data_IF_736766778180
#
_entry.id   IF_736766778180
#
_cell.length_a   1.000
_cell.length_b   1.000
_cell.length_c   1.000
_cell.angle_alpha   90.00
_cell.angle_beta   90.00
_cell.angle_gamma   90.00
#
_symmetry.space_group_name_H-M   'P 1'
#
loop_
_entity.id
_entity.type
_entity.pdbx_description
1 polymer ?
#
# COMPACT_ATOMS: atom_id res chain seq x y z
N UNK A 1 17.29 -23.42 -62.72
CA UNK A 1 17.83 -23.99 -61.63
C UNK A 1 18.15 -22.73 -60.97
N UNK A 2 17.93 -21.44 -61.07
CA UNK A 2 17.93 -20.21 -60.81
C UNK A 2 17.11 -19.45 -59.73
N UNK A 3 15.67 -20.08 -60.08
CA UNK A 3 14.90 -20.15 -59.44
C UNK A 3 14.67 -20.32 -57.85
N UNK A 4 15.44 -22.30 -57.96
CA UNK A 4 15.02 -22.68 -56.66
C UNK A 4 16.47 -22.14 -56.09
N UNK A 5 17.18 -21.67 -56.09
CA UNK A 5 18.15 -21.24 -55.20
C UNK A 5 17.97 -20.12 -54.51
N UNK A 6 17.03 -19.18 -55.09
CA UNK A 6 16.50 -17.71 -54.39
C UNK A 6 15.17 -17.77 -53.92
N UNK A 7 14.83 -19.22 -53.58
CA UNK A 7 13.16 -19.70 -52.73
C UNK A 7 14.28 -20.20 -51.55
N UNK A 8 15.01 -20.74 -51.58
CA UNK A 8 16.18 -21.00 -50.31
C UNK A 8 16.74 -20.24 -49.32
N UNK A 9 17.28 -19.35 -50.62
CA UNK A 9 18.28 -17.79 -49.48
C UNK A 9 16.82 -17.21 -48.54
N UNK A 10 15.44 -17.63 -49.49
CA UNK A 10 14.85 -16.19 -48.49
C UNK A 10 14.04 -16.86 -47.80
N UNK A 11 13.75 -18.23 -47.75
CA UNK A 11 13.11 -19.07 -46.52
C UNK A 11 14.03 -19.32 -45.43
N UNK A 12 15.31 -19.64 -45.65
CA UNK A 12 16.41 -19.44 -44.66
C UNK A 12 16.38 -18.01 -44.10
N UNK A 13 16.24 -16.82 -44.44
CA UNK A 13 16.33 -15.09 -44.11
C UNK A 13 14.94 -15.32 -43.37
N UNK A 14 13.81 -16.04 -43.20
CA UNK A 14 12.64 -15.88 -42.80
C UNK A 14 12.89 -16.49 -41.19
N UNK A 15 13.54 -17.88 -41.51
CA UNK A 15 13.63 -18.67 -40.48
C UNK A 15 14.80 -17.81 -39.23
N UNK A 16 15.61 -17.31 -39.75
CA UNK A 16 16.47 -16.71 -39.25
C UNK A 16 15.70 -15.38 -38.40
N UNK A 17 14.60 -14.78 -39.28
CA UNK A 17 13.96 -13.52 -38.64
C UNK A 17 12.86 -14.06 -37.53
N UNK A 18 12.34 -15.58 -38.12
CA UNK A 18 11.39 -15.70 -36.51
C UNK A 18 12.24 -16.48 -35.03
N UNK A 19 13.89 -16.83 -35.76
CA UNK A 19 14.26 -16.84 -34.58
C UNK A 19 14.89 -15.51 -33.97
N UNK A 20 14.82 -14.03 -34.45
CA UNK A 20 15.37 -13.23 -34.05
C UNK A 20 14.24 -12.51 -32.81
N UNK A 21 12.58 -12.42 -33.76
CA UNK A 21 11.86 -12.14 -33.07
C UNK A 21 11.61 -12.93 -31.53
N UNK A 22 12.02 -14.27 -31.47
CA UNK A 22 11.25 -15.31 -30.48
C UNK A 22 12.36 -14.98 -29.24
N UNK A 23 13.62 -14.58 -29.95
CA UNK A 23 14.60 -14.75 -28.85
C UNK A 23 14.47 -12.94 -27.79
N UNK A 24 13.94 -12.14 -28.85
CA UNK A 24 13.07 -10.85 -28.49
C UNK A 24 11.86 -10.73 -27.05
N UNK A 25 11.27 -11.50 -28.14
CA UNK A 25 9.81 -11.88 -27.07
C UNK A 25 10.57 -12.24 -26.14
N UNK A 26 10.73 -13.32 -26.07
CA UNK A 26 11.54 -13.83 -24.58
C UNK A 26 12.71 -12.84 -23.50
N UNK A 27 13.06 -11.79 -24.35
CA UNK A 27 13.66 -10.85 -23.49
C UNK A 27 12.90 -9.82 -22.95
N UNK A 28 11.89 -9.43 -24.20
CA UNK A 28 10.88 -8.67 -23.56
C UNK A 28 10.30 -9.24 -22.05
N UNK A 29 9.86 -10.51 -22.07
CA UNK A 29 8.52 -11.14 -21.56
C UNK A 29 9.67 -11.20 -19.84
N UNK A 30 10.94 -11.90 -20.11
CA UNK A 30 11.75 -11.61 -18.92
C UNK A 30 11.82 -10.44 -18.33
N UNK A 31 12.09 -9.10 -18.63
CA UNK A 31 12.43 -8.07 -18.32
C UNK A 31 10.80 -7.64 -17.63
N UNK A 32 10.10 -7.85 -18.41
CA UNK A 32 8.24 -7.68 -17.96
C UNK A 32 7.82 -8.53 -16.44
N UNK A 33 8.79 -9.80 -16.10
CA UNK A 33 8.64 -10.62 -15.24
C UNK A 33 9.19 -9.48 -14.19
N UNK A 34 10.25 -9.53 -14.15
CA UNK A 34 11.48 -8.10 -13.13
C UNK A 34 10.57 -7.16 -12.55
N UNK A 35 9.80 -6.94 -13.59
CA UNK A 35 8.96 -5.29 -13.24
C UNK A 35 7.83 -5.39 -12.33
N UNK A 36 7.22 -6.48 -12.99
CA UNK A 36 6.42 -7.04 -11.62
C UNK A 36 6.62 -7.91 -10.74
N UNK A 37 7.62 -7.91 -10.45
CA UNK A 37 8.07 -8.70 -9.22
C UNK A 37 8.15 -7.23 -8.36
N UNK A 38 9.03 -6.12 -8.76
CA UNK A 38 9.07 -4.98 -8.33
C UNK A 38 7.99 -4.70 -7.78
N UNK A 39 6.69 -4.49 -8.10
CA UNK A 39 5.64 -3.95 -8.32
C UNK A 39 4.93 -5.24 -6.36
N UNK A 40 5.05 -6.23 -7.29
CA UNK A 40 4.69 -7.52 -6.39
C UNK A 40 5.11 -7.05 -5.06
N UNK A 41 7.10 -6.63 -4.74
CA UNK A 41 7.31 -5.87 -3.65
C UNK A 41 6.47 -4.44 -3.20
N UNK A 42 6.62 -4.31 -4.15
CA UNK A 42 5.71 -2.77 -3.66
C UNK A 42 4.89 -2.87 -3.15
N UNK A 43 3.53 -4.06 -3.53
CA UNK A 43 2.02 -3.92 -2.94
C UNK A 43 2.53 -4.78 -1.73
N UNK A 44 3.32 -5.71 -0.90
CA UNK A 44 3.46 -6.29 -0.37
C UNK A 44 3.86 -5.36 1.00
N UNK A 45 4.78 -3.70 0.60
CA UNK A 45 5.23 -3.26 1.69
C UNK A 45 4.16 -1.95 1.70
N UNK A 46 2.92 -1.85 0.58
CA UNK A 46 1.80 -1.14 1.32
C UNK A 46 1.05 -1.86 1.61
N UNK A 47 0.68 -3.43 1.91
CA UNK A 47 -0.03 -3.90 2.80
C UNK A 47 0.47 -3.63 4.46
N UNK A 48 1.60 -4.32 4.45
CA UNK A 48 2.45 -4.11 5.37
C UNK A 48 2.12 -2.86 6.39
N UNK A 49 2.11 -1.69 5.41
CA UNK A 49 2.24 -0.13 5.92
C UNK A 49 1.21 -0.07 6.60
N UNK A 50 0.01 -0.55 5.45
CA UNK A 50 -1.98 -0.54 5.82
C UNK A 50 -1.82 -1.03 7.18
N UNK A 51 -1.48 -2.51 7.63
CA UNK A 51 -1.85 -3.04 8.59
C UNK A 51 -1.12 -2.31 10.31
N UNK A 52 0.06 -1.81 9.55
CA UNK A 52 0.51 -0.66 10.66
C UNK A 52 -0.59 0.15 11.10
N UNK A 53 -0.93 1.01 10.12
CA UNK A 53 -1.87 2.37 10.23
C UNK A 53 -2.58 1.87 10.90
N UNK A 54 -3.56 1.09 10.67
CA UNK A 54 -5.19 0.43 10.93
C UNK A 54 -4.29 -0.17 12.43
N UNK A 55 -3.20 -0.73 12.85
CA UNK A 55 -2.81 -1.10 14.37
C UNK A 55 -3.15 -0.24 14.63
N UNK A 56 -2.17 1.08 14.38
CA UNK A 56 -1.84 2.26 15.32
C UNK A 56 -2.94 3.25 15.49
N UNK A 57 -3.95 2.86 14.63
CA UNK A 57 -5.45 4.09 14.95
C UNK A 57 -6.11 2.86 15.78
N UNK A 58 -6.24 1.83 15.40
CA UNK A 58 -6.86 0.94 16.56
C UNK A 58 -6.46 1.09 17.99
N UNK A 59 -5.37 0.49 18.09
CA UNK A 59 -4.69 0.75 19.60
C UNK A 59 -4.57 1.98 20.19
N UNK A 60 -4.68 3.28 19.49
CA UNK A 60 -4.44 4.63 19.61
C UNK A 60 -5.64 5.16 20.15
N UNK A 61 -6.60 4.61 19.47
CA UNK A 61 -8.02 5.07 19.48
C UNK A 61 -8.40 4.27 21.37
N UNK A 62 -8.55 3.18 21.37
CA UNK A 62 -8.98 2.46 22.55
C UNK A 62 -8.16 3.04 23.53
N UNK A 63 -6.47 3.20 23.92
CA UNK A 63 -5.83 3.67 24.86
C UNK A 63 -6.03 5.04 24.95
N UNK A 64 -6.51 6.14 24.17
CA UNK A 64 -7.15 7.67 24.35
C UNK A 64 -8.65 7.65 25.36
N UNK A 65 -9.03 6.52 24.68
CA UNK A 65 -10.96 6.54 25.20
C UNK A 65 -10.80 5.81 26.80
N UNK A 66 -9.70 5.18 27.01
CA UNK A 66 -9.68 4.54 28.16
C UNK A 66 -9.11 5.42 29.28
N UNK A 67 -7.79 6.47 28.90
CA UNK A 67 -7.27 7.61 29.00
C UNK A 67 -8.60 8.59 29.79
N UNK A 68 -9.61 8.93 28.83
CA UNK A 68 -10.05 9.71 28.50
C UNK A 68 -11.40 9.02 30.33
N UNK A 69 -12.01 7.62 29.61
CA UNK A 69 -12.27 7.05 30.78
C UNK A 69 -11.97 7.43 32.33
N UNK A 70 -10.73 7.03 32.49
CA UNK A 70 -10.27 7.17 33.63
C UNK A 70 -9.95 9.04 34.44
N UNK A 71 -9.90 9.29 33.06
CA UNK A 71 -10.28 11.46 33.72
C UNK A 71 -11.23 11.49 34.23
N UNK A 72 -12.76 10.68 33.01
CA UNK A 72 -14.19 11.61 33.67
C UNK A 72 -14.33 10.61 34.92
N UNK A 73 -13.83 9.29 35.19
CA UNK A 73 -13.72 8.72 36.23
C UNK A 73 -13.42 9.45 37.85
N UNK A 74 -12.08 10.24 37.50
CA UNK A 74 -11.41 10.76 38.55
C UNK A 74 -12.60 11.87 38.85
N UNK A 75 -12.85 12.46 37.50
CA UNK A 75 -13.58 14.57 38.09
C UNK A 75 -14.57 13.46 38.77
N UNK A 76 -15.32 12.64 38.28
CA UNK A 76 -16.69 12.37 39.11
C UNK A 76 -16.76 11.97 40.25
N UNK A 77 -15.36 11.12 40.91
CA UNK A 77 -15.00 10.63 41.93
C UNK A 77 -14.92 11.65 42.99
N UNK A 78 -13.83 12.95 42.01
CA UNK A 78 -13.39 14.10 43.18
C UNK A 78 -14.98 14.70 43.21
N UNK A 79 -15.86 15.01 42.13
CA UNK A 79 -16.92 15.77 43.29
C UNK A 79 -18.14 15.32 43.93
N UNK A 80 -17.96 14.04 43.58
CA UNK A 80 -18.52 13.01 44.93
C UNK A 80 -18.01 13.40 46.54
N UNK A 81 -16.32 13.17 46.46
CA UNK A 81 -15.70 13.45 47.85
C UNK A 81 -16.15 15.18 48.48
N UNK A 82 -15.81 15.69 46.96
CA UNK A 82 -16.63 17.38 47.58
C UNK A 82 -18.00 17.57 47.83
N UNK A 83 -18.53 16.56 47.37
CA UNK A 83 -20.49 17.25 47.73
C UNK A 83 -20.33 16.18 49.37
N UNK A 84 -20.03 15.31 49.87
CA UNK A 84 -19.77 14.54 50.92
C UNK A 84 -19.41 15.30 51.71
N UNK A 85 -18.64 16.20 51.67
CA UNK A 85 -17.49 16.92 52.31
C UNK A 85 -18.53 18.30 52.79
N UNK A 86 -19.41 18.89 51.73
CA UNK A 86 -20.40 19.09 52.03
C UNK A 86 -21.50 19.04 53.18
N UNK A 87 -21.78 17.59 52.97
CA UNK A 87 -22.87 16.89 53.41
C UNK A 87 -22.17 16.94 54.86
N UNK A 88 -20.96 16.45 55.58
CA UNK A 88 -20.63 16.76 56.44
C UNK A 88 -20.57 17.57 57.24
N UNK A 89 -20.39 18.77 57.05
CA UNK A 89 -20.19 19.93 57.31
C UNK A 89 -21.61 20.56 58.38
N UNK A 90 -22.98 19.20 57.81
CA UNK A 90 -24.55 19.40 58.42
C UNK A 90 -24.70 17.90 59.12
N UNK A 91 -24.24 17.26 58.64
CA UNK A 91 -24.65 15.82 58.82
C UNK A 91 -24.59 15.43 60.75
N UNK A 92 -25.80 14.87 60.81
CA UNK A 92 -25.81 14.66 62.25
C UNK A 92 -25.02 13.57 62.80
N UNK A 93 -24.53 12.95 63.53
CA UNK A 93 -23.27 12.60 64.63
C UNK A 93 -23.65 11.01 64.85
N UNK A 94 -24.11 10.62 64.35
CA UNK A 94 -24.90 9.20 63.94
C UNK A 94 -24.38 8.67 62.59
N UNK A 95 -24.23 10.04 62.05
CA UNK A 95 -24.24 9.56 60.27
C UNK A 95 -22.61 10.05 59.93
N UNK A 96 -21.94 10.48 60.91
CA UNK A 96 -20.30 10.99 60.43
C UNK A 96 -19.35 9.56 59.94
N UNK A 97 -19.60 8.89 61.08
CA UNK A 97 -18.30 7.48 60.63
C UNK A 97 -18.86 6.91 59.20
N UNK A 98 -20.14 7.50 58.68
CA UNK A 98 -20.30 6.57 57.52
C UNK A 98 -20.22 7.53 56.11
N UNK A 99 -20.58 8.67 56.20
CA UNK A 99 -19.97 9.93 55.32
C UNK A 99 -18.38 9.74 55.09
N UNK A 100 -17.86 9.69 56.47
CA UNK A 100 -16.21 9.83 56.52
C UNK A 100 -15.46 9.00 55.80
N UNK A 101 -15.85 7.01 55.67
CA UNK A 101 -16.30 6.25 54.90
C UNK A 101 -16.13 6.36 53.78
N UNK A 102 -17.09 6.86 53.17
CA UNK A 102 -17.62 7.28 52.00
C UNK A 102 -17.27 8.52 51.16
N UNK A 103 -16.58 9.29 52.24
CA UNK A 103 -15.74 10.05 51.26
C UNK A 103 -14.16 10.05 50.92
N UNK A 104 -13.81 9.25 52.15
CA UNK A 104 -12.78 8.21 51.89
C UNK A 104 -12.48 7.52 50.60
N UNK A 105 -13.65 6.62 50.27
CA UNK A 105 -13.50 5.79 49.18
C UNK A 105 -13.51 6.33 47.94
N UNK A 106 -14.26 7.59 47.82
CA UNK A 106 -14.45 8.60 46.71
C UNK A 106 -12.70 9.12 46.23
N UNK A 107 -12.11 9.81 47.35
CA UNK A 107 -10.84 9.81 47.44
C UNK A 107 -10.06 9.08 46.59
N UNK A 108 -9.99 7.89 47.40
CA UNK A 108 -9.30 6.44 46.88
C UNK A 108 -9.40 6.22 45.38
N UNK A 109 -10.57 6.22 45.42
CA UNK A 109 -10.94 5.50 43.58
C UNK A 109 -10.65 7.47 43.02
N UNK A 110 -10.36 8.55 43.74
CA UNK A 110 -10.26 9.89 42.60
C UNK A 110 -8.59 9.51 42.28
N UNK A 111 -8.09 9.34 42.93
CA UNK A 111 -6.41 9.11 43.22
C UNK A 111 -5.64 7.90 42.46
N UNK A 112 -6.96 7.01 42.72
CA UNK A 112 -6.77 5.65 41.28
C UNK A 112 -6.48 5.85 40.27
N UNK A 113 -8.34 6.59 39.70
CA UNK A 113 -8.21 6.88 38.36
C UNK A 113 -6.69 8.63 37.79
N UNK A 114 -6.64 8.86 39.00
CA UNK A 114 -5.61 9.73 38.59
C UNK A 114 -4.25 9.51 37.58
N UNK A 115 -3.49 8.31 38.53
CA UNK A 115 -2.60 7.62 38.01
C UNK A 115 -2.52 7.15 36.51
N UNK A 116 -4.05 7.01 36.55
CA UNK A 116 -4.32 6.07 34.65
C UNK A 116 -4.46 6.95 33.59
N UNK A 117 -4.23 8.22 33.68
CA UNK A 117 -4.42 9.20 32.83
C UNK A 117 -3.40 10.07 32.88
N UNK A 118 -2.65 10.68 31.27
CA UNK A 118 -1.65 11.06 31.34
C UNK A 118 -1.95 12.64 31.25
N UNK A 119 -1.62 13.78 32.83
CA UNK A 119 -1.80 14.91 32.89
C UNK A 119 -1.71 15.77 32.06
N UNK A 120 -0.28 15.27 30.81
CA UNK A 120 0.01 16.15 30.00
C UNK A 120 -1.06 16.73 29.01
N UNK A 121 -1.73 15.83 28.61
CA UNK A 121 -2.99 15.95 27.67
C UNK A 121 -4.25 16.72 28.01
N UNK A 122 -4.46 17.59 29.56
CA UNK A 122 -4.66 18.43 30.35
C UNK A 122 -4.97 19.71 29.15
N UNK A 123 -5.92 20.34 28.44
CA UNK A 123 -5.89 21.51 28.68
C UNK A 123 -5.48 22.50 29.99
N UNK A 124 -5.46 23.70 29.58
CA UNK A 124 -5.09 25.15 30.76
C UNK A 124 -6.77 24.90 31.50
N UNK A 125 -8.05 24.62 30.89
CA UNK A 125 -9.03 25.06 31.54
C UNK A 125 -9.55 23.80 32.31
N UNK A 126 -8.25 22.93 32.23
CA UNK A 126 -8.41 21.57 33.04
C UNK A 126 -9.16 20.10 31.95
N UNK A 127 -9.71 20.43 30.86
CA UNK A 127 -10.22 19.61 30.15
C UNK A 127 -9.44 18.44 29.19
N UNK A 128 -9.82 17.04 29.32
CA UNK A 128 -8.86 16.26 28.76
C UNK A 128 -8.90 16.34 26.65
N UNK A 129 -8.00 16.29 26.81
CA UNK A 129 -7.26 16.51 25.03
C UNK A 129 -7.12 15.09 24.16
N UNK A 130 -8.19 14.67 24.35
CA UNK A 130 -8.21 12.97 23.67
C UNK A 130 -7.37 13.41 22.14
N UNK A 131 -7.72 14.45 21.30
CA UNK A 131 -7.55 14.27 19.92
C UNK A 131 -6.08 14.85 19.62
N UNK A 132 -5.28 15.55 20.65
CA UNK A 132 -4.07 15.44 21.75
C UNK A 132 -3.25 14.21 21.62
N UNK A 133 -3.44 13.79 22.45
CA UNK A 133 -2.99 12.58 22.86
C UNK A 133 -2.95 11.45 21.28
N UNK A 134 -3.99 11.07 20.69
CA UNK A 134 -4.29 10.64 19.32
C UNK A 134 -3.20 10.81 18.44
N UNK A 135 -2.95 12.60 18.15
CA UNK A 135 -1.97 13.00 17.62
C UNK A 135 -0.75 12.88 18.33
N UNK A 136 -0.22 12.99 19.12
CA UNK A 136 1.03 12.20 19.62
C UNK A 136 1.41 11.22 18.84
N UNK A 137 0.48 9.79 19.70
CA UNK A 137 0.77 8.17 19.78
C UNK A 137 0.52 8.04 18.06
N UNK A 138 -0.01 9.04 16.87
CA UNK A 138 -0.12 8.79 15.73
C UNK A 138 1.32 8.86 15.31
N UNK A 139 2.01 10.23 16.09
CA UNK A 139 3.23 10.39 15.70
C UNK A 139 4.30 9.78 15.65
N UNK A 140 4.17 9.17 16.92
CA UNK A 140 4.92 8.02 17.48
C UNK A 140 5.26 6.76 16.75
N UNK A 141 3.71 6.37 16.48
CA UNK A 141 3.84 5.06 15.55
C UNK A 141 4.11 5.09 14.19
N UNK A 142 3.79 6.59 13.62
CA UNK A 142 4.73 6.90 12.32
C UNK A 142 6.08 6.85 12.48
N UNK A 143 6.87 7.58 13.48
CA UNK A 143 8.43 7.23 13.56
C UNK A 143 8.56 5.80 14.20
N UNK A 144 7.92 4.74 14.58
CA UNK A 144 8.65 3.73 14.45
C UNK A 144 7.83 2.55 13.29
N UNK A 145 7.38 3.09 12.78
CA UNK A 145 6.98 2.36 11.33
C UNK A 145 6.53 3.04 10.03
N UNK A 146 6.99 2.67 8.99
CA UNK A 146 6.06 3.21 7.67
C UNK A 146 4.55 2.92 7.81
N UNK A 147 3.92 4.21 7.41
CA UNK A 147 2.34 4.11 7.53
C UNK A 147 1.98 4.71 6.05
N UNK A 148 3.13 4.92 5.43
CA UNK A 148 3.13 5.61 3.82
C UNK A 148 2.57 4.28 3.04
N UNK A 149 1.20 3.49 2.58
CA UNK A 149 0.69 3.12 2.16
C UNK A 149 0.55 3.87 0.72
N UNK A 150 0.05 4.61 0.92
CA UNK A 150 -0.62 5.31 -0.58
C UNK A 150 0.54 5.43 -1.47
N UNK A 151 1.62 5.44 -0.80
CA UNK A 151 3.14 5.79 -2.26
C UNK A 151 3.48 4.77 -2.69
N UNK A 152 3.45 3.33 -1.44
CA UNK A 152 3.76 2.17 -2.09
C UNK A 152 2.80 1.18 -2.64
N UNK A 153 1.50 1.68 -2.86
CA UNK A 153 0.49 1.27 -3.73
C UNK A 153 0.62 1.97 -4.94
N UNK A 154 1.01 3.22 -4.97
CA UNK A 154 0.79 4.01 -6.33
C UNK A 154 2.31 3.70 -7.28
N UNK A 155 3.36 3.10 -6.64
CA UNK A 155 4.08 2.33 -7.13
C UNK A 155 4.11 1.17 -7.51
N UNK A 156 3.59 0.22 -6.99
CA UNK A 156 2.88 -0.89 -7.74
C UNK A 156 2.13 -0.93 -9.11
N UNK A 157 1.23 0.12 -9.10
CA UNK A 157 0.40 0.35 -9.39
C UNK A 157 1.26 0.61 -10.62
N UNK A 158 2.35 1.71 -10.86
CA UNK A 158 3.39 2.49 -12.10
C UNK A 158 3.76 1.11 -12.81
N UNK A 159 4.11 0.07 -12.01
CA UNK A 159 4.59 -1.60 -12.32
C UNK A 159 4.01 -1.70 -12.91
N UNK A 160 2.51 -2.43 -12.35
CA UNK A 160 1.92 -2.64 -12.73
C UNK A 160 1.53 -2.27 -14.28
N UNK A 161 1.34 -1.05 -14.88
CA UNK A 161 1.51 -0.18 -15.90
C UNK A 161 2.10 -0.56 -16.93
N UNK A 162 3.11 -0.48 -16.18
CA UNK A 162 4.77 -1.32 -17.40
C UNK A 162 4.78 -2.55 -17.69
N UNK A 163 4.60 -3.35 -16.88
CA UNK A 163 4.14 -5.26 -16.87
C UNK A 163 3.29 -5.27 -18.42
N UNK A 164 2.54 -4.40 -18.00
CA UNK A 164 0.96 -4.33 -18.96
C UNK A 164 1.06 -4.54 -20.42
N UNK A 165 2.41 -3.03 -20.07
CA UNK A 165 2.94 -2.39 -21.61
C UNK A 165 3.44 -3.45 -22.35
N UNK A 166 4.54 -3.73 -21.39
CA UNK A 166 5.65 -4.42 -22.09
C UNK A 166 4.98 -5.93 -22.65
N UNK A 167 3.85 -6.70 -22.04
CA UNK A 167 3.14 -7.54 -22.38
C UNK A 167 2.17 -7.12 -24.11
N UNK A 168 1.83 -6.05 -23.87
CA UNK A 168 1.26 -5.70 -25.29
C UNK A 168 2.61 -5.67 -26.32
N UNK A 169 3.47 -5.05 -26.12
CA UNK A 169 4.69 -5.10 -26.79
C UNK A 169 5.04 -6.81 -27.51
N UNK A 170 4.79 -7.69 -26.26
CA UNK A 170 5.31 -9.29 -26.91
C UNK A 170 3.86 -9.65 -27.93
N UNK A 171 2.74 -9.27 -27.38
CA UNK A 171 1.38 -9.33 -28.37
C UNK A 171 2.00 -8.76 -29.77
N UNK A 172 2.26 -7.74 -29.97
CA UNK A 172 2.88 -7.21 -30.99
C UNK A 172 4.05 -7.69 -32.00
N UNK A 173 4.73 -8.42 -31.43
CA UNK A 173 5.98 -9.32 -31.76
C UNK A 173 5.34 -10.70 -32.30
N UNK A 174 4.75 -11.18 -31.63
CA UNK A 174 3.70 -12.37 -31.98
C UNK A 174 2.74 -12.27 -33.37
N UNK A 175 2.05 -11.05 -33.39
CA UNK A 175 1.90 -10.96 -34.83
C UNK A 175 3.16 -10.83 -35.77
N UNK A 176 4.53 -9.99 -35.73
CA UNK A 176 4.99 -10.46 -36.86
C UNK A 176 5.53 -11.85 -36.93
N UNK A 177 5.70 -12.43 -36.32
CA UNK A 177 6.21 -14.10 -36.13
C UNK A 177 5.09 -14.83 -36.75
N UNK A 178 3.57 -14.39 -36.83
CA UNK A 178 2.76 -14.96 -37.31
C UNK A 178 2.55 -15.28 -39.10
N UNK A 179 2.92 -13.53 -39.42
CA UNK A 179 3.09 -13.24 -40.95
C UNK A 179 4.35 -13.69 -41.61
N UNK A 180 5.20 -13.50 -40.91
CA UNK A 180 7.03 -14.64 -40.79
C UNK A 180 6.40 -16.12 -41.52
N UNK A 181 5.62 -16.69 -40.71
CA UNK A 181 5.11 -18.12 -40.81
C UNK A 181 4.46 -18.07 -41.92
N UNK A 182 3.62 -17.08 -42.19
CA UNK A 182 2.93 -17.47 -43.34
C UNK A 182 3.39 -17.38 -45.04
N UNK A 183 4.65 -16.51 -44.72
CA UNK A 183 5.40 -16.75 -46.32
C UNK A 183 6.05 -17.78 -46.52
N UNK A 184 6.04 -18.69 -45.84
CA UNK A 184 5.98 -20.52 -46.18
C UNK A 184 5.16 -21.09 -47.17
N UNK A 185 3.94 -20.28 -47.07
CA UNK A 185 3.01 -21.35 -47.40
C UNK A 185 2.39 -20.65 -48.31
N UNK A 186 2.53 -18.89 -48.92
CA UNK A 186 2.26 -18.28 -50.15
C UNK A 186 3.19 -18.49 -50.94
N UNK A 187 2.35 -18.43 -52.39
CA UNK A 187 3.40 -18.48 -53.38
C UNK A 187 3.49 -16.78 -54.41
N UNK A 188 4.47 -16.46 -55.23
CA UNK A 188 4.61 -15.36 -55.83
C UNK A 188 4.54 -13.91 -54.94
N UNK A 189 4.39 -12.78 -55.52
CA UNK A 189 4.68 -11.14 -54.73
C UNK A 189 3.66 -11.45 -53.65
N UNK A 190 2.90 -12.17 -53.18
CA UNK A 190 2.53 -11.52 -51.55
C UNK A 190 3.66 -12.33 -50.33
N UNK A 191 4.42 -13.19 -51.01
CA UNK A 191 5.67 -13.62 -49.74
C UNK A 191 6.01 -11.84 -49.41
N UNK A 192 6.41 -10.86 -50.62
CA UNK A 192 7.40 -9.56 -50.22
C UNK A 192 6.65 -8.72 -49.13
N UNK A 193 5.31 -8.33 -49.90
CA UNK A 193 4.04 -8.27 -48.95
C UNK A 193 4.02 -8.69 -47.26
N UNK A 194 3.95 -10.08 -47.01
CA UNK A 194 4.09 -10.48 -45.92
C UNK A 194 5.38 -10.30 -44.66
N UNK A 195 6.38 -10.46 -45.84
CA UNK A 195 7.81 -10.23 -45.04
C UNK A 195 7.95 -8.71 -44.81
N UNK A 196 7.73 -7.48 -45.62
CA UNK A 196 7.53 -6.11 -45.21
C UNK A 196 6.89 -6.12 -43.96
N UNK A 197 5.53 -6.61 -43.95
CA UNK A 197 4.47 -6.30 -43.09
C UNK A 197 5.42 -6.81 -41.61
N UNK A 198 5.63 -8.12 -41.67
CA UNK A 198 6.25 -8.72 -40.31
C UNK A 198 7.50 -8.26 -40.20
N UNK A 199 8.31 -7.63 -40.90
CA UNK A 199 9.48 -6.64 -40.48
C UNK A 199 8.76 -5.38 -39.67
N UNK A 200 7.62 -4.47 -40.22
CA UNK A 200 7.33 -3.48 -40.04
C UNK A 200 6.78 -3.62 -38.78
N UNK A 201 6.18 -4.83 -38.27
CA UNK A 201 5.20 -5.04 -36.88
C UNK A 201 6.31 -5.59 -35.98
N UNK A 202 7.59 -6.00 -36.17
CA UNK A 202 8.54 -6.31 -35.12
C UNK A 202 9.21 -5.36 -34.76
N UNK A 203 9.46 -4.60 -35.93
CA UNK A 203 10.18 -3.17 -35.57
C UNK A 203 9.45 -2.20 -34.86
N UNK A 204 8.03 -2.47 -34.75
CA UNK A 204 7.17 -1.36 -33.92
C UNK A 204 7.04 -2.05 -32.55
N UNK A 205 6.88 -3.46 -32.52
CA UNK A 205 6.90 -3.93 -31.70
C UNK A 205 8.46 -4.09 -30.30
N UNK A 206 9.91 -4.13 -31.00
CA UNK A 206 10.74 -3.84 -30.15
C UNK A 206 10.73 -2.08 -30.00
N UNK A 207 10.73 -1.22 -31.18
CA UNK A 207 10.27 -0.35 -30.22
C UNK A 207 9.46 0.51 -29.15
N UNK A 208 8.25 -0.23 -28.89
CA UNK A 208 7.41 -0.24 -28.17
C UNK A 208 7.61 -0.60 -26.39
N UNK A 209 8.99 -1.89 -27.24
CA UNK A 209 9.41 -2.67 -25.32
C UNK A 209 10.44 -1.74 -25.27
N UNK A 210 11.15 -1.13 -26.24
CA UNK A 210 12.46 -0.46 -26.08
C UNK A 210 11.66 1.20 -24.93
N UNK A 211 10.50 1.66 -25.51
CA UNK A 211 10.15 2.99 -24.94
C UNK A 211 9.11 2.09 -23.69
N UNK A 212 8.81 1.45 -23.58
CA UNK A 212 8.31 0.76 -22.19
C UNK A 212 9.16 0.89 -21.33
N UNK A 213 10.47 0.05 -21.55
CA UNK A 213 11.98 -0.10 -20.72
C UNK A 213 12.44 0.70 -19.97
N UNK A 214 12.83 1.72 -21.00
CA UNK A 214 13.62 2.99 -20.77
C UNK A 214 13.21 4.42 -20.92
N UNK A 215 11.81 4.26 -21.30
CA UNK A 215 11.07 5.53 -20.67
C UNK A 215 10.26 5.51 -19.69
N UNK A 216 10.53 6.87 -19.11
CA UNK A 216 10.12 7.09 -17.49
C UNK A 216 8.13 7.03 -17.77
#
# INVERSE_FOLDING_TARGET
MEKESGNQILETAVAILIAVIVAFAALVTWRASVIDDSAGDADYAGLRATVYSVRAQALNSVNAYESYGNYVSYLRNNRMAELISEDLETAPEEQLAVLEEQMKVANDLADANRDMFETQYLNRDGSYSVQRQMGVMWADAAKENDMDFENQFAEADKGRARTRNMLVSVMVLSIAAVFYSLVESMEGRNKMILIILGSLTAVAGIVMAFMVGFGA
#
